data_IF_220450147031
#
_entry.id   IF_220450147031
#
_cell.length_a   1.000
_cell.length_b   1.000
_cell.length_c   1.000
_cell.angle_alpha   90.00
_cell.angle_beta   90.00
_cell.angle_gamma   90.00
#
_symmetry.space_group_name_H-M   'P 1'
#
loop_
_entity.id
_entity.type
_entity.pdbx_description
1 polymer ?
#
# COMPACT_ATOMS: atom_id res chain seq x y z
N UNK A 1 -76.90 3.61 -22.87
CA UNK A 1 -77.13 2.73 -21.56
C UNK A 1 -76.93 1.28 -21.67
N UNK A 2 -76.78 0.38 -22.60
CA UNK A 2 -76.27 -0.65 -22.74
C UNK A 2 -74.70 -0.52 -23.62
N UNK A 3 -74.17 0.02 -24.07
CA UNK A 3 -72.58 0.44 -24.59
C UNK A 3 -71.62 0.74 -23.03
N UNK A 4 -72.16 1.50 -22.21
CA UNK A 4 -71.62 2.12 -21.02
C UNK A 4 -71.41 0.99 -19.75
N UNK A 5 -72.56 -0.45 -19.68
CA UNK A 5 -72.45 -1.14 -19.00
C UNK A 5 -71.88 -2.33 -18.99
N UNK A 6 -71.89 -2.43 -21.01
CA UNK A 6 -70.84 -3.74 -21.30
C UNK A 6 -69.18 -3.25 -21.12
N UNK A 7 -68.84 -2.37 -21.29
CA UNK A 7 -67.67 -1.46 -21.24
C UNK A 7 -67.30 -1.27 -19.77
N UNK A 8 -67.96 -1.35 -18.69
CA UNK A 8 -67.82 -1.11 -17.51
C UNK A 8 -67.83 -2.88 -16.69
N UNK A 9 -68.82 -3.50 -17.20
CA UNK A 9 -68.77 -4.83 -16.55
C UNK A 9 -67.77 -5.58 -17.33
N UNK A 10 -66.91 -5.26 -18.32
CA UNK A 10 -65.45 -5.90 -18.24
C UNK A 10 -64.50 -5.27 -18.16
N UNK A 11 -64.19 -4.10 -18.33
CA UNK A 11 -63.20 -3.38 -17.30
C UNK A 11 -62.84 -3.80 -15.82
N UNK A 12 -64.06 -3.84 -15.17
CA UNK A 12 -64.49 -4.13 -13.75
C UNK A 12 -64.28 -5.88 -13.51
N UNK A 13 -64.23 -7.06 -14.31
CA UNK A 13 -63.47 -8.09 -14.29
C UNK A 13 -61.98 -8.06 -14.65
N UNK A 14 -61.67 -7.40 -15.26
CA UNK A 14 -59.86 -7.49 -16.04
C UNK A 14 -59.54 -6.69 -15.04
N UNK A 15 -60.04 -5.49 -14.61
CA UNK A 15 -59.01 -4.64 -13.53
C UNK A 15 -58.65 -5.36 -12.56
N UNK A 16 -59.07 -6.30 -11.79
CA UNK A 16 -58.42 -6.78 -10.47
C UNK A 16 -57.50 -7.56 -11.00
N UNK A 17 -57.26 -8.50 -11.93
CA UNK A 17 -56.61 -9.10 -12.88
C UNK A 17 -54.79 -8.40 -13.18
N UNK A 18 -55.76 -7.42 -13.87
CA UNK A 18 -54.61 -5.77 -13.97
C UNK A 18 -53.41 -5.50 -12.62
N UNK A 19 -54.26 -5.45 -12.17
CA UNK A 19 -54.17 -4.70 -10.43
C UNK A 19 -52.68 -6.01 -10.22
N UNK A 20 -53.23 -7.32 -10.07
CA UNK A 20 -52.74 -8.72 -9.34
C UNK A 20 -51.20 -8.75 -10.38
N UNK A 21 -51.07 -8.22 -11.14
CA UNK A 21 -50.08 -8.31 -12.59
C UNK A 21 -49.33 -7.50 -11.87
N UNK A 22 -49.32 -6.14 -11.69
CA UNK A 22 -48.68 -4.79 -11.10
C UNK A 22 -48.14 -5.11 -9.50
N UNK A 23 -49.04 -5.73 -8.97
CA UNK A 23 -48.73 -6.29 -7.71
C UNK A 23 -47.79 -7.21 -7.43
N UNK A 24 -47.66 -8.56 -8.23
CA UNK A 24 -46.75 -9.37 -8.40
C UNK A 24 -45.31 -8.83 -8.76
N UNK A 25 -45.17 -8.18 -9.92
CA UNK A 25 -44.41 -7.57 -10.58
C UNK A 25 -43.65 -6.61 -9.46
N UNK A 26 -44.45 -6.12 -8.39
CA UNK A 26 -43.65 -4.88 -7.50
C UNK A 26 -43.37 -5.74 -6.68
N UNK A 27 -43.64 -7.26 -6.20
CA UNK A 27 -42.89 -8.08 -5.02
C UNK A 27 -42.50 -9.03 -5.76
N UNK A 28 -41.58 -8.90 -6.92
CA UNK A 28 -40.57 -9.78 -7.65
C UNK A 28 -39.37 -8.52 -7.60
N UNK A 29 -39.72 -7.55 -7.86
CA UNK A 29 -38.94 -6.24 -7.78
C UNK A 29 -38.27 -5.70 -6.08
N UNK A 30 -39.52 -6.41 -5.30
CA UNK A 30 -38.80 -6.13 -4.36
C UNK A 30 -38.03 -7.15 -4.00
N UNK A 31 -38.29 -8.36 -4.05
CA UNK A 31 -37.84 -9.63 -3.83
C UNK A 31 -35.44 -9.66 -4.61
N UNK A 32 -36.45 -9.21 -5.79
CA UNK A 32 -35.06 -8.66 -6.76
C UNK A 32 -33.91 -7.71 -5.54
N UNK A 33 -34.18 -6.40 -5.17
CA UNK A 33 -34.07 -5.38 -4.79
C UNK A 33 -33.31 -5.84 -3.54
N UNK A 34 -34.22 -7.08 -2.72
CA UNK A 34 -33.77 -7.66 -1.11
C UNK A 34 -32.42 -8.33 -1.33
N UNK A 35 -32.63 -9.00 -2.63
CA UNK A 35 -31.34 -9.64 -3.06
C UNK A 35 -30.24 -9.49 -3.58
N UNK A 36 -30.57 -7.99 -4.32
CA UNK A 36 -29.41 -7.54 -4.55
C UNK A 36 -28.70 -6.67 -3.35
N UNK A 37 -29.45 -6.01 -2.55
CA UNK A 37 -29.14 -5.35 -1.66
C UNK A 37 -28.27 -6.67 -0.81
N UNK A 38 -28.42 -7.97 -0.30
CA UNK A 38 -28.08 -8.16 0.53
C UNK A 38 -26.20 -8.89 -0.24
N UNK A 39 -26.29 -8.96 -1.85
CA UNK A 39 -25.07 -9.33 -2.23
C UNK A 39 -24.12 -8.41 -2.46
N UNK A 40 -24.60 -7.10 -2.51
CA UNK A 40 -23.87 -5.73 -2.39
C UNK A 40 -23.36 -5.83 -1.23
N UNK A 41 -23.98 -5.91 0.26
CA UNK A 41 -23.22 -6.07 1.60
C UNK A 41 -22.54 -7.38 1.78
N UNK A 42 -22.45 -8.65 0.95
CA UNK A 42 -21.59 -9.55 0.72
C UNK A 42 -20.18 -9.17 0.03
N UNK A 43 -20.39 -8.86 -0.36
CA UNK A 43 -19.45 -8.29 -1.53
C UNK A 43 -18.71 -6.98 -0.40
N UNK A 44 -19.08 -6.00 -0.25
CA UNK A 44 -18.12 -5.23 0.75
C UNK A 44 -17.90 -5.73 1.80
N UNK A 45 -18.69 -6.85 2.78
CA UNK A 45 -17.85 -7.68 3.63
C UNK A 45 -16.62 -8.30 3.38
N UNK A 46 -16.77 -9.00 2.31
CA UNK A 46 -15.33 -9.99 1.87
C UNK A 46 -14.52 -9.09 1.21
N UNK A 47 -14.48 -7.38 1.05
CA UNK A 47 -13.38 -6.62 0.47
C UNK A 47 -13.22 -6.04 1.88
N UNK A 48 -14.02 -5.88 2.97
CA UNK A 48 -13.04 -5.81 4.01
C UNK A 48 -11.95 -6.94 5.14
N UNK A 49 -12.84 -7.88 4.92
CA UNK A 49 -12.07 -9.22 5.27
C UNK A 49 -10.68 -9.33 4.52
N UNK A 50 -10.84 -9.17 3.37
CA UNK A 50 -9.77 -9.23 2.54
C UNK A 50 -8.37 -7.56 2.80
N UNK A 51 -9.29 -6.46 3.17
CA UNK A 51 -8.50 -5.57 3.54
C UNK A 51 -7.55 -5.85 4.95
N UNK A 52 -8.11 -6.40 5.75
CA UNK A 52 -7.57 -6.64 7.20
C UNK A 52 -6.53 -8.13 7.12
N UNK A 53 -7.40 -9.16 6.26
CA UNK A 53 -6.43 -9.97 5.51
C UNK A 53 -5.01 -9.58 5.16
N UNK A 54 -4.72 -8.02 4.51
CA UNK A 54 -3.69 -7.67 4.12
C UNK A 54 -3.00 -6.61 5.09
N UNK A 55 -3.96 -6.40 6.26
CA UNK A 55 -3.31 -5.38 7.70
C UNK A 55 -2.44 -6.49 7.95
N UNK A 56 -2.75 -7.57 8.23
CA UNK A 56 -2.81 -8.69 9.14
C UNK A 56 -1.15 -9.39 8.40
N UNK A 57 -1.64 -9.49 7.76
CA UNK A 57 -0.06 -9.90 6.54
C UNK A 57 0.86 -9.02 6.87
N UNK A 58 0.80 -7.58 6.84
CA UNK A 58 2.02 -6.73 6.46
C UNK A 58 2.71 -7.05 8.03
N UNK A 59 1.46 -6.41 8.84
CA UNK A 59 1.82 -6.77 10.77
C UNK A 59 2.76 -7.39 10.92
N UNK A 60 2.45 -9.26 10.56
CA UNK A 60 3.26 -10.09 11.05
C UNK A 60 4.69 -10.12 10.47
N UNK A 61 4.81 -9.76 8.85
CA UNK A 61 5.76 -9.85 9.00
C UNK A 61 6.56 -8.57 9.35
N UNK A 62 6.13 -7.35 9.12
CA UNK A 62 6.75 -6.57 10.57
C UNK A 62 7.07 -6.93 11.26
N UNK A 63 6.51 -7.50 11.95
CA UNK A 63 6.90 -8.13 13.53
C UNK A 63 7.87 -9.56 13.72
N UNK A 64 7.66 -10.20 12.96
CA UNK A 64 8.78 -10.91 12.52
C UNK A 64 10.14 -10.47 12.09
N UNK A 65 10.17 -9.59 11.00
CA UNK A 65 11.12 -9.01 10.92
C UNK A 65 11.72 -8.09 12.37
N UNK A 66 11.04 -7.60 12.55
CA UNK A 66 11.44 -6.71 14.09
C UNK A 66 12.01 -7.61 15.29
N UNK A 67 11.23 -8.53 14.85
CA UNK A 67 12.33 -9.72 16.11
C UNK A 67 13.44 -10.27 15.48
N UNK A 68 13.85 -10.19 14.85
CA UNK A 68 14.80 -10.67 13.74
C UNK A 68 15.76 -9.66 13.91
N UNK A 69 15.20 -8.14 13.88
CA UNK A 69 16.42 -7.36 14.17
C UNK A 69 16.96 -7.12 15.61
N UNK A 70 15.82 -7.39 16.37
CA UNK A 70 16.12 -7.65 17.61
C UNK A 70 17.20 -8.63 18.63
N UNK A 71 17.05 -9.73 17.99
CA UNK A 71 17.99 -10.34 18.06
C UNK A 71 19.01 -10.12 17.69
N UNK A 72 19.90 -9.55 16.33
CA UNK A 72 20.78 -9.16 15.56
C UNK A 72 21.56 -8.15 17.01
N UNK A 73 20.21 -7.26 17.43
CA UNK A 73 20.86 -6.15 18.36
C UNK A 73 21.79 -6.43 19.35
N UNK A 74 21.73 -7.59 20.29
CA UNK A 74 22.18 -8.42 21.56
C UNK A 74 23.61 -7.83 21.39
N UNK A 75 24.10 -7.40 22.29
CA UNK A 75 25.38 -7.01 23.03
C UNK A 75 25.79 -8.34 23.14
N UNK A 76 27.35 -8.81 22.77
CA UNK A 76 27.68 -9.67 23.46
C UNK A 76 28.47 -9.84 24.83
N UNK A 77 28.50 -8.30 25.62
CA UNK A 77 29.16 -7.90 26.33
C UNK A 77 30.54 -7.90 27.32
N UNK A 78 31.38 -7.95 25.83
CA UNK A 78 32.32 -7.70 25.36
C UNK A 78 32.82 -6.35 24.81
N UNK A 79 33.20 -4.99 25.87
CA UNK A 79 33.05 -3.69 25.15
C UNK A 79 33.80 -3.51 24.07
N UNK A 80 35.09 -4.36 23.46
CA UNK A 80 35.96 -4.40 22.43
C UNK A 80 34.74 -4.49 21.07
N UNK A 81 34.25 -5.78 21.61
CA UNK A 81 33.30 -6.39 20.70
C UNK A 81 32.63 -6.00 20.08
N UNK A 82 31.77 -4.71 20.84
CA UNK A 82 30.42 -4.10 20.85
C UNK A 82 30.70 -2.95 20.58
N UNK A 83 31.93 -2.76 21.23
CA UNK A 83 32.17 -0.89 20.13
C UNK A 83 32.60 -1.07 18.78
N UNK A 84 33.44 -2.08 18.55
CA UNK A 84 33.62 -2.54 17.17
C UNK A 84 32.08 -2.66 15.92
N UNK A 85 31.66 -3.62 16.81
CA UNK A 85 30.29 -3.74 16.13
C UNK A 85 29.47 -2.64 15.39
N UNK A 86 29.30 -2.12 16.74
CA UNK A 86 28.99 -0.16 16.83
C UNK A 86 29.38 0.75 15.66
N UNK A 87 30.29 0.16 15.56
CA UNK A 87 31.52 1.21 14.60
C UNK A 87 31.50 0.71 12.53
N UNK A 88 31.22 -0.47 12.95
CA UNK A 88 31.27 -1.22 11.46
C UNK A 88 30.48 -0.56 10.79
N UNK A 89 28.74 -0.44 11.30
CA UNK A 89 27.70 0.13 10.31
C UNK A 89 27.77 1.55 9.69
N UNK A 90 28.19 2.37 10.99
CA UNK A 90 28.56 4.08 10.50
C UNK A 90 30.03 3.64 9.31
N UNK A 91 30.67 3.05 9.24
CA UNK A 91 32.21 3.08 8.80
C UNK A 91 31.80 2.62 6.93
N UNK A 92 30.68 1.34 7.25
CA UNK A 92 30.50 0.71 6.10
C UNK A 92 29.31 2.08 5.06
N UNK A 93 28.66 2.68 6.04
CA UNK A 93 28.04 3.77 5.10
C UNK A 93 28.95 4.84 4.81
N UNK A 94 30.14 5.33 5.20
CA UNK A 94 30.84 6.34 4.89
C UNK A 94 31.96 5.93 3.53
N UNK A 95 31.93 4.89 3.91
CA UNK A 95 33.05 4.18 3.09
C UNK A 95 32.29 3.83 1.74
N UNK A 96 30.85 3.49 1.57
CA UNK A 96 30.45 3.03 0.38
C UNK A 96 29.93 4.57 -0.19
N UNK A 97 29.55 5.55 0.48
CA UNK A 97 29.51 7.16 0.20
C UNK A 97 30.31 7.67 -0.05
N UNK A 98 31.82 7.33 0.04
CA UNK A 98 32.66 7.59 -0.85
C UNK A 98 33.27 7.18 -1.80
N UNK A 99 32.99 5.46 -1.89
CA UNK A 99 33.15 5.22 -3.54
C UNK A 99 32.03 5.76 -4.39
N UNK A 100 30.76 5.67 -4.05
CA UNK A 100 29.57 6.21 -4.67
C UNK A 100 29.92 7.71 -5.19
N UNK A 101 30.54 8.69 -3.98
CA UNK A 101 30.70 10.21 -4.90
C UNK A 101 32.50 9.96 -5.89
N UNK A 102 32.73 9.38 -5.46
CA UNK A 102 34.17 8.89 -6.40
C UNK A 102 33.76 8.25 -7.81
N UNK A 103 32.80 7.61 -7.91
CA UNK A 103 32.58 6.81 -9.07
C UNK A 103 31.44 7.89 -9.63
N UNK A 104 30.34 8.58 -8.75
CA UNK A 104 30.04 9.96 -9.84
C UNK A 104 31.21 10.98 -10.43
N UNK A 105 31.84 11.50 -9.61
CA UNK A 105 32.80 12.30 -9.55
C UNK A 105 34.28 11.61 -11.50
N UNK A 106 34.43 10.46 -11.08
CA UNK A 106 34.80 9.61 -12.17
C UNK A 106 34.26 9.73 -13.56
N UNK A 107 32.95 9.55 -13.43
CA UNK A 107 31.86 9.30 -14.77
C UNK A 107 31.80 10.78 -15.20
N UNK A 108 31.89 11.87 -14.48
CA UNK A 108 31.69 13.49 -15.18
C UNK A 108 33.26 14.00 -15.81
N UNK A 109 34.57 13.25 -14.62
CA UNK A 109 35.85 13.42 -15.56
C UNK A 109 35.87 12.74 -16.86
N UNK A 110 34.94 11.43 -16.90
CA UNK A 110 35.18 10.72 -17.69
C UNK A 110 34.65 11.28 -19.25
N UNK A 111 33.45 12.03 -19.05
CA UNK A 111 32.45 12.94 -19.98
C UNK A 111 33.21 14.41 -20.51
N UNK A 112 34.03 15.16 -19.25
CA UNK A 112 35.09 16.14 -19.38
C UNK A 112 36.27 15.45 -20.68
N UNK A 113 36.70 14.20 -20.40
CA UNK A 113 37.97 13.66 -21.02
C UNK A 113 37.36 13.36 -22.87
N UNK A 114 36.31 12.72 -22.75
CA UNK A 114 35.99 12.49 -24.19
C UNK A 114 35.02 13.33 -24.86
N UNK A 115 35.30 14.82 -24.58
CA UNK A 115 34.99 15.83 -25.35
C UNK A 115 33.15 15.89 -25.17
N UNK A 116 32.93 14.72 -24.30
CA UNK A 116 31.33 14.62 -24.21
C UNK A 116 30.28 15.72 -23.42
N UNK A 117 29.10 15.84 -23.85
CA UNK A 117 28.50 17.41 -22.83
C UNK A 117 28.46 17.00 -21.57
N UNK A 118 29.65 17.67 -20.72
CA UNK A 118 29.48 17.21 -19.31
C UNK A 118 27.77 17.99 -18.55
N UNK A 119 27.44 18.73 -19.28
CA UNK A 119 25.90 19.36 -19.01
C UNK A 119 24.98 18.47 -19.28
N UNK A 120 25.25 17.74 -20.14
CA UNK A 120 24.00 16.52 -20.26
C UNK A 120 24.24 15.09 -19.76
N UNK A 121 25.49 14.81 -19.39
CA UNK A 121 25.84 13.62 -17.98
C UNK A 121 25.51 14.32 -16.85
N UNK A 122 25.60 15.60 -16.51
CA UNK A 122 25.25 15.97 -15.25
C UNK A 122 23.51 16.03 -14.59
N UNK A 123 22.80 16.55 -15.66
CA UNK A 123 21.57 16.41 -15.94
C UNK A 123 21.06 14.69 -15.80
N UNK A 124 21.51 13.68 -16.27
CA UNK A 124 21.33 12.46 -16.55
C UNK A 124 22.24 11.65 -15.19
N UNK A 125 22.63 12.32 -14.22
CA UNK A 125 23.89 11.45 -13.26
C UNK A 125 22.97 11.74 -12.44
N UNK A 126 22.05 11.99 -11.64
CA UNK A 126 20.94 12.19 -10.83
C UNK A 126 19.73 11.03 -11.15
N UNK A 127 19.63 10.18 -10.92
CA UNK A 127 18.69 9.03 -10.92
C UNK A 127 17.66 8.60 -10.10
N UNK A 128 16.61 7.74 -10.40
CA UNK A 128 16.04 6.66 -9.64
C UNK A 128 16.58 6.25 -8.66
N UNK A 129 17.48 5.60 -9.09
CA UNK A 129 18.49 4.79 -8.35
C UNK A 129 19.16 5.22 -7.28
N UNK A 130 19.33 6.56 -7.41
CA UNK A 130 20.65 7.37 -6.84
C UNK A 130 19.26 8.01 -5.63
N UNK A 131 17.98 8.52 -5.98
CA UNK A 131 17.10 8.92 -5.19
C UNK A 131 16.76 7.98 -4.25
N UNK A 132 16.50 6.47 -4.43
CA UNK A 132 15.88 5.48 -3.54
C UNK A 132 16.99 5.06 -2.48
N UNK A 133 18.79 4.88 -3.14
CA UNK A 133 19.94 5.14 -2.03
C UNK A 133 20.04 6.05 -1.16
N UNK A 134 19.35 7.47 -1.72
CA UNK A 134 19.56 8.54 -0.63
C UNK A 134 18.18 8.40 0.21
N UNK A 135 17.34 8.31 -0.15
CA UNK A 135 16.05 7.75 1.14
C UNK A 135 15.87 6.15 2.10
N UNK A 136 16.85 5.50 1.08
CA UNK A 136 17.58 4.58 2.08
C UNK A 136 17.98 4.95 2.91
N UNK A 137 19.29 5.38 2.64
CA UNK A 137 20.28 5.59 3.82
C UNK A 137 19.73 6.48 4.97
N UNK A 138 19.00 7.77 4.62
CA UNK A 138 18.43 8.15 5.55
C UNK A 138 16.94 7.84 6.47
N UNK A 139 16.40 7.10 6.02
CA UNK A 139 15.75 6.24 6.58
C UNK A 139 16.12 5.09 7.69
N UNK A 140 17.14 4.73 7.24
CA UNK A 140 18.18 4.09 8.38
C UNK A 140 18.61 4.61 9.33
N UNK A 141 19.43 5.76 9.14
CA UNK A 141 19.61 6.66 10.41
C UNK A 141 19.10 7.70 11.20
N UNK A 142 17.17 7.93 10.71
CA UNK A 142 16.93 8.05 11.35
C UNK A 142 15.48 7.68 11.97
N UNK A 143 15.46 6.49 11.52
CA UNK A 143 14.57 5.60 11.91
C UNK A 143 15.36 4.51 12.93
N UNK A 144 16.70 3.91 12.94
CA UNK A 144 17.64 3.92 13.83
C UNK A 144 17.39 5.11 15.02
N UNK A 145 17.64 6.11 14.84
CA UNK A 145 18.12 6.76 15.67
C UNK A 145 16.67 7.63 16.26
N UNK A 146 15.49 7.34 15.83
CA UNK A 146 14.41 7.79 16.19
C UNK A 146 13.71 6.32 17.29
N UNK A 147 14.37 4.96 17.03
CA UNK A 147 13.69 3.63 17.95
C UNK A 147 14.47 3.48 18.90
N UNK A 148 15.58 4.18 18.76
CA UNK A 148 16.87 4.31 20.17
C UNK A 148 16.66 5.22 21.11
N UNK A 149 15.73 6.20 20.60
CA UNK A 149 14.84 7.63 21.50
C UNK A 149 14.03 6.80 21.92
N UNK A 150 13.25 5.97 21.93
CA UNK A 150 11.84 5.39 22.10
C UNK A 150 12.23 4.13 22.91
N UNK A 151 13.25 3.66 22.87
CA UNK A 151 13.71 2.47 23.69
C UNK A 151 14.53 3.02 25.13
N UNK A 152 14.79 3.90 25.14
CA UNK A 152 15.64 4.25 26.52
C UNK A 152 14.40 5.30 27.01
N UNK A 153 13.04 5.35 26.99
CA UNK A 153 11.85 5.74 28.08
C UNK A 153 11.34 4.66 28.69
N UNK A 154 11.35 3.60 28.87
CA UNK A 154 11.23 2.71 29.54
C UNK A 154 12.25 2.22 30.71
#
# INVERSE_FOLDING_TARGET
MVLESLIGGALTRLAPEIIGLFRSKADREHEFRMAKLGYDAAERQVDMRMAELAVTERTGELNAMMEAIKAQGKRTGIWIADALSALVRPLVTYWWMLLYTAYKAATLIAAYRTEGSVVATLLGAWTEADMAILSSILAFWFVDRALRRQGNLR
#
